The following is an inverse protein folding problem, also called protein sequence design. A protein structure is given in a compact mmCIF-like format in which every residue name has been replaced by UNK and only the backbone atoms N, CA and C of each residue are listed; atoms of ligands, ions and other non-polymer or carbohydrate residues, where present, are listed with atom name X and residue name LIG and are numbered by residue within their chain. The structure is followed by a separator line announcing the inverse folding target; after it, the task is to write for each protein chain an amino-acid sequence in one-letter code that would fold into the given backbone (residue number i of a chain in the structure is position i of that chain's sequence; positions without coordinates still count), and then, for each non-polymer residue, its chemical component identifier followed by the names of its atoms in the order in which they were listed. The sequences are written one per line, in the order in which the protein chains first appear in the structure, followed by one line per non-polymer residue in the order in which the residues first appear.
data_IF_954792417500
#
_entry.id   IF_954792417500
#
_cell.length_a   1.000
_cell.length_b   1.000
_cell.length_c   1.000
_cell.angle_alpha   90.00
_cell.angle_beta   90.00
_cell.angle_gamma   90.00
#
_symmetry.space_group_name_H-M   'P 1'
#
loop_
_entity.id
_entity.type
_entity.pdbx_description
1 polymer ?
#
# COMPACT_ATOMS: atom_id res chain seq x y z
N UNK A 1 -16.70 20.32 -14.27
CA UNK A 1 -15.91 19.87 -12.95
C UNK A 1 -14.77 19.17 -13.31
N UNK A 2 -13.40 18.92 -14.04
CA UNK A 2 -12.19 17.86 -14.35
C UNK A 2 -11.87 17.40 -12.97
N UNK A 3 -12.42 16.81 -12.10
CA UNK A 3 -12.47 16.15 -10.76
C UNK A 3 -11.56 15.16 -11.07
N UNK A 4 -10.12 15.14 -10.75
CA UNK A 4 -9.57 14.33 -11.13
C UNK A 4 -9.73 12.22 -9.93
N UNK A 5 -9.77 11.68 -10.33
CA UNK A 5 -9.86 10.18 -9.94
C UNK A 5 -8.41 9.93 -9.19
N UNK A 6 -7.50 10.99 -9.03
CA UNK A 6 -6.35 10.79 -8.62
C UNK A 6 -6.36 11.28 -6.86
N UNK A 7 -7.39 10.61 -6.39
CA UNK A 7 -7.65 10.83 -5.13
C UNK A 7 -7.79 9.42 -4.18
N UNK A 8 -7.54 9.97 -2.52
CA UNK A 8 -7.71 8.80 -1.95
C UNK A 8 -9.21 8.13 -2.06
N UNK A 9 -9.45 6.61 -2.20
CA UNK A 9 -10.75 5.86 -1.93
C UNK A 9 -11.88 6.24 -1.36
N UNK A 10 -11.05 6.54 -0.32
CA UNK A 10 -11.90 7.10 1.01
C UNK A 10 -12.89 8.38 0.22
N UNK A 11 -12.35 9.57 -0.04
CA UNK A 11 -12.88 10.70 -1.02
C UNK A 11 -13.87 10.28 -2.18
N UNK A 12 -13.64 8.98 -2.61
CA UNK A 12 -13.96 8.57 -4.00
C UNK A 12 -15.61 8.11 -3.49
N UNK A 13 -15.24 6.79 -2.56
CA UNK A 13 -16.93 6.88 -1.73
C UNK A 13 -17.55 7.88 -1.17
N UNK A 14 -17.35 8.83 -0.47
CA UNK A 14 -17.68 9.86 -0.03
C UNK A 14 -18.28 10.72 -1.27
N UNK A 15 -17.54 11.21 -2.14
CA UNK A 15 -18.28 11.37 -3.01
C UNK A 15 -19.25 10.77 -3.64
N UNK A 16 -19.04 9.38 -3.89
CA UNK A 16 -20.44 8.28 -4.34
C UNK A 16 -21.48 8.51 -3.46
N UNK A 17 -21.39 8.57 -2.06
CA UNK A 17 -22.31 8.10 -1.44
C UNK A 17 -23.19 9.32 -1.54
N UNK A 18 -22.65 10.47 -1.58
CA UNK A 18 -23.33 11.70 -1.46
C UNK A 18 -24.26 12.25 -2.97
N UNK A 19 -23.82 11.58 -3.86
CA UNK A 19 -24.25 11.87 -5.18
C UNK A 19 -25.05 10.95 -6.05
N UNK A 20 -25.10 10.33 -5.17
CA UNK A 20 -26.15 8.60 -5.43
C UNK A 20 -27.42 9.03 -4.29
N UNK A 21 -27.18 9.52 -3.32
CA UNK A 21 -28.18 9.60 -1.96
C UNK A 21 -28.40 8.39 -1.14
N UNK A 22 -27.00 7.66 -1.12
CA UNK A 22 -27.04 6.57 -0.42
C UNK A 22 -26.86 6.31 1.25
N UNK A 23 -26.77 8.07 1.49
CA UNK A 23 -27.29 8.46 2.76
C UNK A 23 -28.52 9.09 3.34
N UNK A 24 -29.36 9.42 2.56
CA UNK A 24 -30.64 10.20 2.44
C UNK A 24 -31.76 9.30 3.66
N UNK A 25 -31.82 8.02 3.92
CA UNK A 25 -32.31 7.10 5.17
C UNK A 25 -31.58 7.10 6.22
N UNK A 26 -30.40 6.60 6.18
CA UNK A 26 -29.95 6.53 7.26
C UNK A 26 -28.39 6.59 6.81
N UNK A 27 -27.27 6.72 8.32
CA UNK A 27 -26.45 6.86 7.85
C UNK A 27 -25.28 5.64 7.09
N UNK A 28 -24.72 6.03 5.34
CA UNK A 28 -23.65 4.57 5.14
C UNK A 28 -22.82 4.45 5.72
N UNK A 29 -22.45 3.48 6.25
CA UNK A 29 -21.44 2.82 7.26
C UNK A 29 -20.66 1.83 6.05
N UNK A 30 -19.65 2.57 5.95
CA UNK A 30 -18.23 1.96 4.78
C UNK A 30 -17.98 0.41 5.46
N UNK A 31 -17.73 0.55 6.45
CA UNK A 31 -17.09 -0.84 7.33
C UNK A 31 -18.18 -1.66 7.08
N UNK A 32 -19.26 -1.53 7.30
CA UNK A 32 -20.77 -2.39 7.26
C UNK A 32 -21.24 -3.00 5.76
N UNK A 33 -20.98 -1.86 5.04
CA UNK A 33 -21.65 -1.69 3.69
C UNK A 33 -21.13 -2.01 2.37
N UNK A 34 -19.62 -1.85 2.58
CA UNK A 34 -19.24 -2.14 1.77
C UNK A 34 -18.04 -3.81 1.99
N UNK A 35 -18.28 -4.40 1.21
CA UNK A 35 -17.55 -5.74 1.54
C UNK A 35 -16.32 -5.97 2.04
N UNK A 36 -15.04 -5.19 0.59
CA UNK A 36 -13.98 -5.54 0.87
C UNK A 36 -13.98 -4.62 2.51
N UNK A 37 -13.99 -3.47 2.44
CA UNK A 37 -14.04 -2.83 4.32
C UNK A 37 -14.48 -3.23 4.88
N UNK A 38 -15.87 -4.32 5.50
CA UNK A 38 -16.04 -5.55 6.38
C UNK A 38 -15.21 -6.56 6.96
N UNK A 39 -14.93 -7.02 5.97
CA UNK A 39 -13.56 -8.12 5.64
C UNK A 39 -11.90 -8.22 6.04
N UNK A 40 -11.80 -6.10 5.97
CA UNK A 40 -10.42 -5.92 6.17
C UNK A 40 -10.28 -6.13 7.30
N UNK A 41 -8.39 -7.13 7.59
CA UNK A 41 -7.68 -7.25 8.90
C UNK A 41 -7.46 -5.95 9.45
N UNK A 42 -7.80 -5.91 10.53
CA UNK A 42 -7.76 -5.14 11.28
C UNK A 42 -6.45 -4.64 12.16
N UNK A 43 -5.45 -5.59 12.18
CA UNK A 43 -3.89 -5.46 12.89
C UNK A 43 -3.19 -5.17 11.15
N UNK A 44 -3.06 -4.39 10.95
CA UNK A 44 -2.01 -3.83 9.40
C UNK A 44 -1.12 -3.26 10.11
N UNK A 45 0.10 -3.00 10.02
CA UNK A 45 0.94 -1.81 10.15
C UNK A 45 0.82 -1.00 9.55
N UNK A 46 0.16 -1.03 8.00
CA UNK A 46 0.17 -0.02 7.19
C UNK A 46 -1.27 1.12 7.86
N UNK A 47 -2.09 0.60 8.55
CA UNK A 47 -2.78 1.40 9.67
C UNK A 47 -2.63 1.70 10.77
N UNK A 48 -1.29 2.04 11.35
CA UNK A 48 -0.91 2.20 13.02
C UNK A 48 -0.25 3.99 12.18
N UNK A 49 -0.52 4.34 13.41
CA UNK A 49 0.03 6.33 13.20
C UNK A 49 1.27 6.35 12.99
N UNK A 50 2.09 6.76 12.56
CA UNK A 50 3.41 6.96 12.37
C UNK A 50 4.28 6.83 13.68
N UNK A 51 3.68 7.17 14.66
CA UNK A 51 4.38 7.59 15.62
C UNK A 51 4.38 5.87 16.36
N UNK A 52 3.64 4.95 16.56
CA UNK A 52 3.59 3.81 16.61
C UNK A 52 4.39 2.68 15.83
N UNK A 53 4.39 3.21 14.62
CA UNK A 53 5.22 2.85 13.73
C UNK A 53 7.20 2.73 13.80
N UNK A 54 6.95 3.74 14.59
CA UNK A 54 8.08 4.22 14.44
C UNK A 54 8.87 3.69 15.97
N UNK A 55 7.97 3.60 17.05
CA UNK A 55 7.89 3.19 18.53
C UNK A 55 8.51 1.70 18.00
N UNK A 56 7.62 0.90 17.57
CA UNK A 56 7.40 -0.46 17.06
C UNK A 56 8.67 -1.21 16.56
N UNK A 57 9.25 0.05 15.44
CA UNK A 57 10.57 -0.16 14.30
C UNK A 57 11.57 -0.13 15.36
N UNK A 58 11.57 0.97 16.71
CA UNK A 58 12.55 0.86 17.53
C UNK A 58 12.78 -0.64 18.58
N UNK A 59 12.11 -1.10 18.72
CA UNK A 59 12.19 -2.10 19.71
C UNK A 59 13.08 -3.45 19.10
N UNK A 60 12.70 -4.31 20.06
CA UNK A 60 13.58 -6.17 19.50
C UNK A 60 12.26 -6.93 19.12
N UNK A 61 11.29 -6.14 18.45
CA UNK A 61 10.14 -6.94 17.50
C UNK A 61 10.92 -7.27 16.26
N UNK A 62 10.49 -8.53 15.77
CA UNK A 62 11.42 -8.94 14.46
C UNK A 62 10.73 -8.13 12.94
N UNK A 63 9.27 -7.61 12.99
CA UNK A 63 9.11 -6.76 12.38
C UNK A 63 8.34 -5.46 12.92
N UNK A 64 8.03 -4.50 12.45
CA UNK A 64 8.74 -4.20 10.39
C UNK A 64 9.91 -3.99 10.33
N UNK A 65 10.59 -4.14 9.75
CA UNK A 65 12.02 -4.23 9.16
C UNK A 65 12.28 -3.13 7.90
N UNK A 66 13.52 -3.22 7.40
CA UNK A 66 14.10 -2.23 6.09
C UNK A 66 12.48 -2.09 5.01
N UNK A 67 12.54 -3.54 4.97
CA UNK A 67 11.64 -4.22 3.83
C UNK A 67 9.90 -2.96 3.89
N UNK A 68 9.61 -3.22 4.98
CA UNK A 68 8.26 -1.95 4.84
C UNK A 68 8.89 -0.48 5.40
N UNK A 69 10.03 -0.06 5.88
CA UNK A 69 10.94 1.05 5.53
C UNK A 69 10.52 1.55 4.46
N UNK A 70 11.05 0.56 3.20
CA UNK A 70 11.44 1.03 2.21
C UNK A 70 9.94 1.42 1.33
N UNK A 71 8.96 0.48 1.68
CA UNK A 71 7.86 0.28 0.96
C UNK A 71 6.79 1.68 1.58
N UNK A 72 7.44 1.90 2.64
CA UNK A 72 6.67 3.17 3.57
C UNK A 72 7.21 4.34 3.26
N UNK A 73 8.20 4.64 2.43
CA UNK A 73 8.84 5.47 1.47
C UNK A 73 8.78 5.67 -0.15
N UNK A 74 8.43 4.74 -0.60
CA UNK A 74 7.39 4.02 -2.19
C UNK A 74 6.05 5.26 -1.91
N UNK A 75 5.38 4.66 -0.79
CA UNK A 75 4.25 5.04 -0.70
C UNK A 75 3.80 6.64 -0.23
N UNK A 76 5.12 7.03 0.12
CA UNK A 76 4.64 8.64 0.34
C UNK A 76 5.23 9.68 -0.86
N UNK A 77 5.97 8.61 -1.86
CA UNK A 77 6.27 9.00 -3.02
C UNK A 77 5.43 9.27 -4.14
N UNK A 78 4.71 8.39 -4.17
CA UNK A 78 3.65 8.26 -4.76
C UNK A 78 2.09 9.14 -4.30
N UNK A 79 1.48 9.50 -2.92
CA UNK A 79 1.07 10.36 -2.49
C UNK A 79 1.29 11.78 -2.92
N UNK A 80 2.68 11.89 -2.43
CA UNK A 80 3.32 13.26 -2.64
C UNK A 80 3.12 14.09 -4.26
N UNK A 81 3.50 12.83 -4.99
CA UNK A 81 3.59 12.82 -6.51
C UNK A 81 1.74 13.06 -7.21
N UNK A 82 1.18 12.26 -6.57
CA UNK A 82 -0.16 12.43 -7.13
C UNK A 82 -1.08 14.28 -6.30
N UNK A 83 -0.52 14.34 -5.08
CA UNK A 83 -1.01 15.91 -4.60
C UNK A 83 -0.36 16.89 -5.10
N UNK A 84 0.80 17.00 -6.00
CA UNK A 84 1.55 17.72 -6.61
C UNK A 84 0.58 17.63 -8.23
N UNK A 85 0.13 16.57 -8.65
CA UNK A 85 -0.16 16.74 -9.95
C UNK A 85 -1.79 17.35 -9.52
N UNK A 86 -2.84 16.52 -8.66
CA UNK A 86 -4.05 17.24 -8.11
C UNK A 86 -3.77 18.69 -7.51
N UNK A 87 -2.90 19.33 -6.93
CA UNK A 87 -2.55 20.54 -7.36
C UNK A 87 -2.66 21.45 -8.44
N UNK A 88 -1.66 21.24 -9.73
CA UNK A 88 -2.30 21.31 -10.64
C UNK A 88 -3.16 21.24 -12.03
N UNK A 89 -4.20 20.50 -11.29
CA UNK A 89 -5.34 20.63 -12.08
C UNK A 89 -6.31 21.90 -11.72
N UNK A 90 -6.76 22.14 -12.69
CA UNK A 90 -7.66 23.80 -12.69
C UNK A 90 -7.11 24.64 -11.83
N UNK A 91 -5.64 24.51 -11.80
CA UNK A 91 -4.86 26.02 -11.86
C UNK A 91 -5.04 26.76 -12.74
N UNK A 92 -5.05 27.56 -12.49
CA UNK A 92 -4.80 28.74 -13.56
C UNK A 92 -3.09 29.10 -13.91
N UNK A 93 -2.68 29.36 -15.00
CA UNK A 93 -1.03 29.08 -15.32
C UNK A 93 -0.57 27.79 -15.60
N UNK A 94 -1.89 26.53 -15.59
CA UNK A 94 -0.95 25.33 -16.03
C UNK A 94 -1.90 24.80 -17.08
N UNK A 95 -2.51 24.91 -17.68
CA UNK A 95 -3.74 25.16 -18.75
C UNK A 95 -3.19 23.80 -19.61
N UNK A 96 -1.80 23.92 -19.85
CA UNK A 96 -1.06 23.22 -21.07
C UNK A 96 -1.01 21.95 -20.41
N UNK A 97 -0.94 21.55 -19.35
CA UNK A 97 -0.35 20.68 -18.65
C UNK A 97 -1.36 19.59 -17.65
N UNK A 98 -2.67 20.27 -18.21
CA UNK A 98 -4.44 19.38 -17.18
C UNK A 98 -3.88 18.09 -17.67
N UNK A 99 -4.23 17.73 -18.75
CA UNK A 99 -4.45 16.19 -19.31
C UNK A 99 -3.06 15.32 -18.77
N UNK A 100 -2.01 15.64 -18.20
CA UNK A 100 -1.40 15.24 -17.52
C UNK A 100 -0.90 14.91 -16.70
N UNK A 101 -1.82 16.31 -16.04
CA UNK A 101 -2.07 15.85 -14.40
C UNK A 101 -3.47 14.90 -14.17
N UNK A 102 -4.01 15.07 -15.02
CA UNK A 102 -5.12 14.10 -14.98
C UNK A 102 -4.71 12.66 -14.87
N UNK A 103 -3.86 12.18 -15.91
CA UNK A 103 -3.06 11.48 -15.51
C UNK A 103 -2.01 10.54 -14.60
N UNK A 104 -1.59 11.32 -14.18
CA UNK A 104 -0.32 11.15 -13.17
C UNK A 104 -1.32 10.96 -11.48
N UNK A 105 -2.24 11.99 -11.83
CA UNK A 105 -2.56 11.70 -9.96
C UNK A 105 -3.00 10.25 -9.80
N UNK A 106 -4.18 9.62 -10.26
CA UNK A 106 -4.17 8.10 -10.45
C UNK A 106 -3.27 7.27 -10.06
N UNK A 107 -1.89 7.27 -10.99
CA UNK A 107 -0.85 6.72 -10.70
C UNK A 107 -0.18 6.89 -9.68
N UNK A 108 0.01 7.77 -8.63
CA UNK A 108 0.37 8.17 -7.91
C UNK A 108 -0.21 7.34 -6.44
N UNK A 109 -1.72 7.27 -6.47
CA UNK A 109 -2.62 6.91 -5.82
C UNK A 109 -2.32 5.00 -5.97
N UNK A 110 -2.08 4.60 -7.12
CA UNK A 110 -1.96 3.53 -7.32
C UNK A 110 -0.65 3.06 -6.51
N UNK A 111 0.82 3.77 -7.35
CA UNK A 111 1.95 3.39 -6.12
C UNK A 111 1.70 3.28 -4.83
N UNK A 112 1.26 4.51 -4.08
CA UNK A 112 0.74 5.17 -2.84
C UNK A 112 0.08 3.43 -2.39
N UNK A 113 -0.99 2.79 -2.96
CA UNK A 113 -1.42 1.42 -2.24
C UNK A 113 -1.34 0.58 -2.34
N UNK A 114 -0.35 0.43 -3.62
CA UNK A 114 0.21 -0.91 -3.72
C UNK A 114 1.63 -0.55 -2.71
N UNK A 115 2.38 0.38 -2.47
CA UNK A 115 3.45 0.47 -1.56
C UNK A 115 3.05 0.18 -0.07
N UNK A 116 1.80 0.91 -0.15
CA UNK A 116 1.28 0.10 1.58
C UNK A 116 1.11 -0.84 1.87
N UNK A 117 0.62 -2.05 0.65
CA UNK A 117 0.04 -3.18 0.99
C UNK A 117 1.77 -3.85 1.32
N UNK A 118 2.83 -3.47 -0.05
CA UNK A 118 4.36 -4.03 0.80
C UNK A 118 4.71 -4.03 2.15
N UNK A 119 3.95 -2.93 2.64
CA UNK A 119 4.45 -2.90 4.22
C UNK A 119 4.11 -3.60 5.20
N UNK A 120 3.08 -4.65 5.05
CA UNK A 120 2.29 -5.40 5.80
C UNK A 120 2.99 -6.91 5.17
N UNK A 121 3.32 -7.00 3.54
CA UNK A 121 3.65 -8.54 2.34
C UNK A 121 5.08 -8.54 3.19
N UNK A 122 6.24 -7.65 3.36
CA UNK A 122 7.57 -8.13 3.91
C UNK A 122 7.32 -8.35 5.39
N UNK A 123 6.17 -8.09 6.20
CA UNK A 123 6.47 -8.76 7.35
C UNK A 123 5.50 -9.76 7.15
N UNK A 124 4.50 -10.02 6.62
CA UNK A 124 4.12 -11.57 6.53
C UNK A 124 5.07 -12.78 5.72
N UNK A 125 5.45 -11.76 4.91
CA UNK A 125 6.78 -13.07 4.41
C UNK A 125 8.14 -13.48 5.55
N UNK A 126 7.90 -12.55 6.07
CA UNK A 126 9.21 -12.70 7.33
C UNK A 126 8.87 -13.76 8.64
N UNK A 127 7.27 -13.41 9.20
CA UNK A 127 6.97 -14.41 10.04
C UNK A 127 6.36 -15.67 9.85
N UNK A 128 5.92 -15.80 7.75
CA UNK A 128 5.64 -17.07 7.43
C UNK A 128 7.55 -18.01 7.23
N UNK A 129 8.88 -17.10 7.36
CA UNK A 129 9.72 -18.05 7.30
C UNK A 129 10.16 -18.03 8.33
N UNK A 130 10.62 -17.60 9.41
CA UNK A 130 10.06 -17.88 10.80
C UNK A 130 9.00 -19.19 11.26
N UNK A 131 7.95 -19.04 10.42
CA UNK A 131 7.27 -20.70 11.00
C UNK A 131 7.44 -21.48 10.29
N UNK A 132 7.84 -21.63 9.16
CA UNK A 132 8.58 -23.03 8.47
C UNK A 132 10.08 -23.34 9.00
N UNK A 133 10.93 -22.42 9.57
CA UNK A 133 11.56 -23.03 10.19
C UNK A 133 11.92 -23.44 11.51
N UNK A 134 10.74 -23.41 12.47
CA UNK A 134 10.19 -24.10 13.41
C UNK A 134 9.62 -25.22 13.46
N UNK A 135 9.55 -25.90 12.05
CA UNK A 135 8.76 -27.08 11.42
C UNK A 135 9.10 -28.11 12.50
N UNK A 136 9.12 -29.31 12.64
CA UNK A 136 9.38 -30.24 13.31
C UNK A 136 10.16 -31.09 12.19
N UNK A 137 11.62 -31.69 12.71
CA UNK A 137 12.33 -32.59 11.71
C UNK A 137 13.06 -33.89 12.12
N UNK A 138 12.19 -34.35 12.85
CA UNK A 138 12.61 -35.67 13.55
C UNK A 138 12.42 -36.94 12.82
N UNK A 139 11.09 -36.77 11.48
CA UNK A 139 11.38 -37.84 10.73
C UNK A 139 11.47 -37.37 9.11
N UNK A 140 11.97 -38.62 7.90
CA UNK A 140 12.11 -37.69 6.81
C UNK A 140 11.13 -37.07 5.69
N UNK A 141 9.55 -37.39 6.51
CA UNK A 141 8.67 -36.42 5.84
C UNK A 141 8.41 -35.41 6.70
N UNK A 142 9.33 -35.39 7.80
CA UNK A 142 8.38 -34.02 8.64
C UNK A 142 10.24 -33.23 7.88
N UNK A 143 10.74 -34.19 7.77
CA UNK A 143 12.21 -33.12 6.89
C UNK A 143 11.78 -32.57 5.48
N UNK A 144 11.42 -33.68 4.60
CA UNK A 144 10.65 -33.22 3.37
C UNK A 144 9.96 -32.19 2.98
N UNK A 145 8.83 -32.01 4.34
CA UNK A 145 7.87 -31.30 4.33
C UNK A 145 8.24 -29.95 4.77
N UNK A 146 9.29 -30.01 5.70
CA UNK A 146 10.10 -28.58 6.36
C UNK A 146 10.53 -28.21 5.11
N UNK A 147 11.42 -28.58 4.21
CA UNK A 147 12.25 -28.17 3.77
C UNK A 147 11.89 -27.29 2.44
N UNK A 148 10.30 -27.82 2.32
CA UNK A 148 9.54 -27.63 0.90
C UNK A 148 8.70 -25.88 1.22
N UNK A 149 8.19 -26.44 2.70
CA UNK A 149 7.94 -25.10 3.05
C UNK A 149 9.16 -23.72 3.35
N UNK A 150 10.02 -23.83 3.55
CA UNK A 150 11.43 -23.09 3.82
C UNK A 150 11.56 -22.70 2.34
N UNK A 151 11.88 -23.53 1.37
CA UNK A 151 11.82 -22.86 0.02
C UNK A 151 11.06 -22.11 -0.49
N UNK A 152 9.53 -22.58 -0.21
CA UNK A 152 8.36 -21.74 -0.53
C UNK A 152 8.32 -20.22 0.22
N UNK A 153 8.59 -19.96 1.13
CA UNK A 153 8.48 -19.12 2.09
C UNK A 153 10.21 -18.30 2.30
N UNK A 154 11.12 -18.77 0.84
CA UNK A 154 12.48 -18.24 0.66
C UNK A 154 11.83 -17.51 -0.47
N UNK A 155 11.48 -17.64 -1.61
CA UNK A 155 10.73 -17.44 -2.78
C UNK A 155 10.14 -15.88 -2.01
N UNK A 156 9.14 -15.86 -0.89
CA UNK A 156 8.10 -15.13 -0.75
C UNK A 156 8.83 -13.87 -0.19
N UNK A 157 9.67 -14.54 0.70
CA UNK A 157 10.69 -13.69 1.06
C UNK A 157 11.77 -12.25 0.26
N UNK A 158 12.11 -13.30 -0.82
CA UNK A 158 12.39 -12.89 -2.35
C UNK A 158 11.69 -11.75 -2.80
N UNK A 159 10.78 -12.12 -2.97
CA UNK A 159 9.52 -11.69 -3.48
C UNK A 159 9.30 -10.04 -3.36
N UNK A 160 8.81 -10.25 -1.94
CA UNK A 160 8.66 -8.95 -1.26
C UNK A 160 9.35 -7.79 -1.70
N UNK A 161 10.64 -7.62 -0.77
CA UNK A 161 11.38 -6.23 -1.73
C UNK A 161 11.47 -5.88 -3.04
N UNK A 162 11.54 -7.18 -4.07
CA UNK A 162 11.66 -7.15 -5.53
C UNK A 162 10.43 -6.32 -5.83
N UNK A 163 9.31 -6.50 -5.47
CA UNK A 163 8.24 -6.32 -5.79
C UNK A 163 7.87 -4.37 -4.90
N UNK A 164 8.80 -4.02 -4.09
CA UNK A 164 9.07 -2.74 -3.36
C UNK A 164 9.92 -2.17 -4.60
N UNK A 165 10.88 -2.82 -4.59
CA UNK A 165 12.01 -2.03 -5.64
C UNK A 165 11.55 -1.64 -6.98
N UNK A 166 10.35 -2.58 -7.41
CA UNK A 166 9.77 -2.09 -9.18
C UNK A 166 8.94 -0.53 -8.66
N UNK A 167 8.17 -0.89 -7.40
CA UNK A 167 7.37 0.24 -7.15
C UNK A 167 7.98 1.18 -7.28
N UNK A 168 8.75 1.53 -6.20
CA UNK A 168 9.82 2.45 -6.28
C UNK A 168 10.78 3.44 -7.09
N UNK A 169 10.62 2.33 -8.32
CA UNK A 169 11.33 2.67 -9.71
C UNK A 169 10.04 3.20 -10.31
N UNK A 170 9.18 2.78 -9.95
CA UNK A 170 7.88 3.30 -11.14
C UNK A 170 7.57 4.89 -10.19
N UNK A 171 7.57 4.91 -8.65
CA UNK A 171 7.53 6.13 -8.24
C UNK A 171 8.50 7.26 -8.68
N UNK A 172 9.61 6.95 -8.71
CA UNK A 172 10.55 8.07 -9.24
C UNK A 172 10.21 8.06 -10.77
N UNK A 173 9.79 7.30 -11.42
CA UNK A 173 9.60 7.82 -12.99
C UNK A 173 8.12 8.74 -13.00
N UNK A 174 7.17 8.61 -12.51
CA UNK A 174 6.40 9.44 -12.03
C UNK A 174 6.58 10.72 -11.13
N UNK A 175 7.59 10.97 -10.42
CA UNK A 175 8.31 11.91 -9.96
C UNK A 175 9.07 12.72 -10.73
N UNK A 176 9.32 12.07 -11.83
CA UNK A 176 10.31 12.83 -12.61
C UNK A 176 9.18 13.58 -13.79
N UNK A 177 8.02 12.91 -14.30
CA UNK A 177 7.41 13.33 -14.91
C UNK A 177 6.49 14.66 -14.59
N UNK A 178 5.89 14.50 -13.04
CA UNK A 178 5.49 15.54 -11.76
C UNK A 178 6.49 16.92 -11.92
N UNK A 179 7.59 16.69 -12.24
CA UNK A 179 8.37 17.89 -11.89
C UNK A 179 8.51 18.61 -13.37
N UNK A 180 8.52 17.61 -14.67
CA UNK A 180 9.07 18.41 -16.04
C UNK A 180 8.02 19.09 -16.04
#
# INVERSE_FOLDING_TARGET
MNESTGIPEKMIMETAIQSMGLAELAPFDLDKKVIEYAIQKSERLSAMTVEEFCDLLSTDAPAPGGGSVAALCASMSGGLSAMVANLTIDKKGYEKVQDHALEYAPLGQSIKERAMHCIDLDTDAFYAMMDAMRLPKKTDAEIAYRDEQIEKCTQGAIIAPLQTLRIALESIELADKVCA
#
